data_IF_335818295363
#
_entry.id   IF_335818295363
#
_cell.length_a   1.000
_cell.length_b   1.000
_cell.length_c   1.000
_cell.angle_alpha   90.00
_cell.angle_beta   90.00
_cell.angle_gamma   90.00
#
_symmetry.space_group_name_H-M   'P 1'
#
loop_
_entity.id
_entity.type
_entity.pdbx_description
1 polymer ?
#
# COMPACT_ATOMS: atom_id res chain seq x y z
N UNK A 1 1.87 -9.67 11.17
CA UNK A 1 0.78 -10.47 10.12
C UNK A 1 2.12 -10.32 8.99
N UNK A 2 2.47 -11.58 8.22
CA UNK A 2 3.15 -11.35 7.21
C UNK A 2 2.55 -11.50 5.36
N UNK A 3 2.94 -10.59 4.78
CA UNK A 3 2.17 -10.62 3.16
C UNK A 3 3.19 -10.60 2.34
N UNK A 4 2.87 -11.49 1.51
CA UNK A 4 4.39 -11.12 0.06
C UNK A 4 3.73 -11.00 -1.29
N UNK A 5 4.22 -10.28 -1.71
CA UNK A 5 3.83 -9.52 -3.18
C UNK A 5 4.23 -10.61 -4.21
N UNK A 6 2.84 -10.86 -5.24
CA UNK A 6 3.05 -11.49 -6.03
C UNK A 6 2.53 -11.00 -7.39
N UNK A 7 3.17 -10.78 -8.22
CA UNK A 7 2.91 -10.24 -9.71
C UNK A 7 2.80 -11.00 -11.00
N UNK A 8 1.52 -11.47 -10.71
CA UNK A 8 0.76 -12.41 -12.12
C UNK A 8 0.98 -11.93 -13.78
N UNK A 9 0.58 -10.14 -13.41
CA UNK A 9 -0.03 -9.60 -14.69
C UNK A 9 0.55 -8.03 -14.63
N UNK A 10 1.21 -7.55 -15.86
CA UNK A 10 1.42 -6.05 -16.11
C UNK A 10 0.36 -5.21 -15.09
N UNK A 11 -0.83 -5.69 -15.21
CA UNK A 11 -2.11 -4.62 -14.94
C UNK A 11 -2.68 -4.97 -14.11
N UNK A 12 -2.54 -6.24 -12.95
CA UNK A 12 -3.08 -6.96 -11.72
C UNK A 12 -1.83 -7.11 -10.47
N UNK A 13 -1.96 -6.54 -9.44
CA UNK A 13 -0.76 -6.49 -8.49
C UNK A 13 -1.55 -7.64 -7.42
N UNK A 14 -0.95 -8.99 -7.01
CA UNK A 14 -1.14 -9.39 -5.65
C UNK A 14 -0.86 -9.56 -4.66
N UNK A 15 -1.06 -9.49 -3.58
CA UNK A 15 -0.91 -10.11 -2.36
C UNK A 15 -1.32 -10.98 -2.08
N UNK A 16 -0.48 -12.31 -1.18
CA UNK A 16 -0.98 -12.59 -0.45
C UNK A 16 -0.65 -13.49 1.22
N UNK A 17 -1.06 -13.69 2.27
CA UNK A 17 -0.73 -13.41 3.36
C UNK A 17 -1.82 -13.81 4.44
N UNK A 18 -1.14 -14.55 5.59
CA UNK A 18 -2.47 -14.95 6.72
C UNK A 18 -3.83 -15.44 6.09
N UNK A 19 -3.99 -16.70 5.13
CA UNK A 19 -5.32 -17.07 4.63
C UNK A 19 -5.65 -16.36 3.60
N UNK A 20 -5.35 -14.58 3.58
CA UNK A 20 -5.76 -13.71 2.60
C UNK A 20 -5.52 -13.76 1.23
N UNK A 21 -5.74 -13.26 0.00
CA UNK A 21 -5.37 -12.59 -1.01
C UNK A 21 -6.30 -11.10 -1.86
N UNK A 22 -5.32 -10.52 -1.79
CA UNK A 22 -5.69 -9.12 -2.18
C UNK A 22 -5.19 -9.12 -3.92
N UNK A 23 -6.57 -8.38 -4.30
CA UNK A 23 -6.25 -8.04 -5.72
C UNK A 23 -6.67 -6.95 -6.67
N UNK A 24 -5.40 -5.82 -6.98
CA UNK A 24 -5.97 -4.88 -7.32
C UNK A 24 -5.40 -4.44 -8.81
N UNK A 25 -6.99 -4.27 -9.43
CA UNK A 25 -7.03 -3.98 -10.72
C UNK A 25 -6.51 -2.39 -11.34
N UNK A 26 -5.58 -2.12 -11.95
CA UNK A 26 -4.90 -0.46 -11.63
C UNK A 26 -6.50 0.52 -11.86
N UNK A 27 -7.19 0.12 -12.76
CA UNK A 27 -8.53 1.02 -13.09
C UNK A 27 -9.41 1.21 -12.59
N UNK A 28 -9.63 1.24 -11.04
CA UNK A 28 -11.03 1.14 -10.48
C UNK A 28 -10.98 1.73 -8.96
N UNK A 29 -11.87 2.47 -8.50
CA UNK A 29 -12.36 2.82 -7.02
C UNK A 29 -12.52 1.22 -6.39
N UNK A 30 -12.30 1.11 -5.23
CA UNK A 30 -12.13 0.28 -4.49
C UNK A 30 -12.55 0.19 -3.35
N UNK A 31 -13.36 -0.44 -2.71
CA UNK A 31 -14.34 -0.25 -1.08
C UNK A 31 -13.24 -1.05 -0.41
N UNK A 32 -12.78 0.11 0.57
CA UNK A 32 -11.66 0.21 1.64
C UNK A 32 -13.17 0.26 3.10
N UNK A 33 -13.20 -0.33 3.82
CA UNK A 33 -13.89 0.00 5.16
C UNK A 33 -15.10 0.54 5.18
N UNK A 34 -15.84 -0.39 3.62
CA UNK A 34 -16.80 0.07 3.10
C UNK A 34 -17.30 1.38 2.08
N UNK A 35 -16.28 1.92 2.05
CA UNK A 35 -16.26 3.32 1.29
C UNK A 35 -15.57 2.71 -0.28
N UNK A 36 -16.05 3.25 -0.66
CA UNK A 36 -15.78 3.09 -3.15
C UNK A 36 -14.39 4.13 -2.63
N UNK A 37 -13.06 4.35 -2.46
CA UNK A 37 -11.75 4.96 -2.67
C UNK A 37 -11.46 4.68 -3.90
N UNK A 38 -11.18 6.30 -4.53
CA UNK A 38 -10.67 6.51 -6.11
C UNK A 38 -9.31 6.21 -5.42
N UNK A 39 -8.13 5.53 -6.60
CA UNK A 39 -6.99 5.90 -6.83
C UNK A 39 -6.26 7.34 -6.81
N UNK A 40 -6.80 7.82 -7.15
CA UNK A 40 -6.44 9.30 -7.62
C UNK A 40 -7.08 10.41 -6.47
N UNK A 41 -7.71 9.90 -5.40
CA UNK A 41 -7.94 10.76 -4.02
C UNK A 41 -7.39 10.14 -3.46
N UNK A 42 -6.29 9.42 -3.29
CA UNK A 42 -5.30 8.36 -2.18
C UNK A 42 -4.13 9.51 -2.58
N UNK A 43 -3.07 9.45 -3.49
CA UNK A 43 -2.11 10.36 -3.96
C UNK A 43 -2.57 11.07 -4.98
N UNK A 44 -1.23 12.19 -4.55
CA UNK A 44 -1.83 13.31 -5.24
C UNK A 44 -0.73 13.11 -6.73
N UNK A 45 -1.05 13.49 -7.79
CA UNK A 45 -0.23 12.95 -9.23
C UNK A 45 1.34 13.60 -9.72
N UNK A 46 1.43 14.47 -8.51
CA UNK A 46 2.54 15.32 -8.74
C UNK A 46 3.81 14.47 -6.85
N UNK A 47 3.15 13.58 -6.21
CA UNK A 47 3.74 12.53 -5.47
C UNK A 47 4.46 11.28 -6.43
N UNK A 48 5.61 11.41 -6.86
CA UNK A 48 5.39 10.46 -8.42
C UNK A 48 6.49 9.31 -8.19
N UNK A 49 7.40 9.38 -7.03
CA UNK A 49 8.02 8.18 -6.59
C UNK A 49 7.85 7.90 -5.59
N UNK A 50 8.58 6.04 -4.85
CA UNK A 50 7.97 5.68 -4.45
C UNK A 50 9.22 6.29 -2.83
N UNK A 51 10.59 7.50 -3.14
CA UNK A 51 11.24 7.45 -2.60
C UNK A 51 10.84 9.18 -1.35
N UNK A 52 9.50 9.25 -2.38
CA UNK A 52 8.93 10.57 -1.51
C UNK A 52 7.71 9.93 -0.55
N UNK A 53 7.94 10.94 0.95
CA UNK A 53 6.93 10.62 1.87
C UNK A 53 5.65 10.96 1.24
N UNK A 54 4.36 10.34 1.89
CA UNK A 54 3.07 9.71 1.04
C UNK A 54 2.42 9.61 2.32
N UNK A 55 1.60 11.07 2.26
CA UNK A 55 0.53 11.00 3.65
C UNK A 55 -0.82 11.43 3.14
N UNK A 56 -1.99 10.28 3.37
CA UNK A 56 -3.40 10.05 3.15
C UNK A 56 -3.81 10.50 4.66
N UNK A 57 -5.54 10.58 4.35
CA UNK A 57 -6.02 10.62 5.34
C UNK A 57 -7.33 9.51 4.59
N UNK A 58 -7.75 8.81 6.08
CA UNK A 58 -8.74 7.81 6.31
C UNK A 58 -10.09 8.33 7.34
N UNK A 59 -11.39 9.14 7.38
CA UNK A 59 -12.03 9.78 8.19
C UNK A 59 -11.10 10.93 8.45
N UNK A 60 -10.75 10.27 10.26
CA UNK A 60 -10.27 11.58 11.07
C UNK A 60 -8.45 11.32 11.21
N UNK A 61 -8.48 9.97 10.94
CA UNK A 61 -6.48 9.43 10.55
C UNK A 61 -6.09 9.80 9.71
N UNK A 62 -5.01 9.96 10.06
CA UNK A 62 -3.78 10.23 8.77
C UNK A 62 -2.37 9.35 9.00
N UNK A 63 -2.30 8.96 7.51
CA UNK A 63 -1.44 7.94 7.38
C UNK A 63 -0.42 8.34 7.01
N UNK A 64 1.11 7.62 7.29
CA UNK A 64 2.17 8.46 5.71
C UNK A 64 3.11 6.98 5.79
N UNK A 65 3.41 7.04 4.47
CA UNK A 65 4.61 6.22 4.20
C UNK A 65 5.86 7.17 3.72
N UNK A 66 6.74 6.50 4.50
CA UNK A 66 7.67 6.89 4.72
C UNK A 66 9.23 6.01 3.97
N UNK A 67 9.84 6.30 3.02
CA UNK A 67 10.24 5.85 2.51
C UNK A 67 12.44 5.97 3.24
N UNK A 68 12.43 5.16 3.31
CA UNK A 68 14.28 4.94 3.92
C UNK A 68 15.44 4.33 3.41
N UNK A 69 16.24 4.34 2.74
CA UNK A 69 16.79 3.31 1.77
C UNK A 69 15.92 1.99 0.94
N UNK A 70 16.04 0.54 1.68
CA UNK A 70 15.47 -0.29 1.59
C UNK A 70 14.20 -0.81 2.14
N UNK A 71 13.57 0.21 2.90
CA UNK A 71 11.93 0.17 3.87
C UNK A 71 11.34 1.00 3.36
N UNK A 72 10.37 0.52 3.27
CA UNK A 72 9.48 1.46 3.54
C UNK A 72 8.20 1.39 4.62
N UNK A 73 8.05 2.05 5.43
CA UNK A 73 7.15 2.12 6.92
C UNK A 73 5.66 3.34 6.52
N UNK A 74 4.71 2.41 6.75
CA UNK A 74 3.57 3.05 7.26
C UNK A 74 3.47 3.51 8.52
N UNK A 75 3.20 4.59 8.73
CA UNK A 75 2.95 5.16 10.21
C UNK A 75 1.41 5.81 10.72
N UNK A 76 0.91 5.34 11.61
CA UNK A 76 -0.16 6.22 11.93
C UNK A 76 -0.34 7.49 12.73
N UNK A 77 -0.01 8.40 13.10
CA UNK A 77 -0.05 9.40 13.73
C UNK A 77 1.45 9.10 14.60
N UNK A 78 2.42 8.71 13.67
CA UNK A 78 3.59 8.67 13.93
C UNK A 78 4.20 7.38 14.58
N UNK A 79 3.09 6.85 14.89
CA UNK A 79 3.37 5.06 14.89
C UNK A 79 3.62 4.19 13.98
N UNK A 80 4.45 3.09 14.18
CA UNK A 80 4.65 2.14 12.77
C UNK A 80 3.93 0.92 12.37
N UNK A 81 2.87 1.02 12.10
CA UNK A 81 1.72 0.02 11.86
C UNK A 81 2.19 -1.18 10.69
N UNK A 82 2.73 -0.43 9.47
CA UNK A 82 3.18 -1.83 8.85
C UNK A 82 4.92 -1.36 8.28
N UNK A 83 5.65 -2.28 7.77
CA UNK A 83 6.77 -2.28 7.16
C UNK A 83 6.75 -3.12 5.91
N UNK A 84 7.78 -2.70 4.73
CA UNK A 84 8.25 -3.19 3.13
C UNK A 84 9.48 -3.71 2.96
N UNK A 85 10.20 -4.40 2.82
CA UNK A 85 11.85 -4.57 2.82
C UNK A 85 11.89 -4.31 1.39
N UNK A 86 12.01 -3.26 0.72
CA UNK A 86 12.48 -2.92 -0.79
C UNK A 86 13.17 -3.52 -1.12
N UNK A 87 13.23 -4.78 -1.92
CA UNK A 87 14.64 -5.95 -2.71
C UNK A 87 13.83 -5.41 -4.42
N UNK A 88 13.40 -6.45 -4.65
CA UNK A 88 13.03 -6.89 -5.90
C UNK A 88 11.35 -6.79 -5.87
N UNK A 89 10.42 -6.04 -6.88
CA UNK A 89 8.92 -6.08 -6.59
C UNK A 89 8.47 -7.39 -6.82
N UNK A 90 9.23 -8.36 -7.05
CA UNK A 90 8.55 -10.07 -7.00
C UNK A 90 8.52 -10.68 -5.93
N UNK A 91 9.79 -9.97 -4.91
CA UNK A 91 10.53 -10.41 -3.82
C UNK A 91 10.29 -9.57 -2.52
N UNK A 92 8.60 -8.88 -2.23
CA UNK A 92 9.10 -7.44 -1.54
C UNK A 92 7.99 -8.77 -0.07
N UNK A 93 8.82 -8.46 1.18
CA UNK A 93 7.60 -9.12 1.94
C UNK A 93 6.85 -7.43 2.79
N UNK A 94 5.34 -7.89 3.39
CA UNK A 94 4.74 -6.49 4.24
C UNK A 94 4.97 -7.32 5.69
N UNK A 95 5.26 -6.44 6.28
CA UNK A 95 4.85 -6.36 7.94
C UNK A 95 4.03 -5.72 8.16
N UNK A 96 2.44 -6.73 9.08
CA UNK A 96 1.77 -5.45 9.21
C UNK A 96 1.61 -5.83 11.01
N UNK A 97 1.77 -4.75 11.94
CA UNK A 97 1.64 -4.51 13.65
C UNK A 97 -0.41 -5.73 13.57
N UNK A 98 0.08 -6.86 14.95
CA UNK A 98 -1.49 -7.36 14.87
C UNK A 98 -1.94 -6.00 15.59
N UNK A 99 -1.77 -4.94 16.30
CA UNK A 99 -2.72 -4.49 16.99
C UNK A 99 -3.23 -3.37 15.30
N UNK A 100 -2.55 -3.02 14.24
CA UNK A 100 -2.75 -2.90 13.03
C UNK A 100 -3.92 -3.58 12.13
N UNK A 101 -4.43 -5.20 12.59
CA UNK A 101 -5.72 -5.63 12.00
C UNK A 101 -6.76 -5.14 11.49
N UNK A 102 -7.50 -4.67 12.23
CA UNK A 102 -8.42 -3.75 11.75
C UNK A 102 -8.08 -2.92 10.42
N UNK A 103 -7.26 -2.20 10.02
CA UNK A 103 -6.76 -1.76 9.25
C UNK A 103 -5.99 -2.37 7.98
N UNK A 104 -5.95 -3.72 7.92
CA UNK A 104 -5.29 -4.85 6.89
C UNK A 104 -6.01 -3.88 5.66
N UNK A 105 -7.05 -4.06 5.31
CA UNK A 105 -7.64 -3.75 4.07
C UNK A 105 -6.95 -2.19 3.76
N UNK A 106 -6.93 -1.25 4.55
CA UNK A 106 -5.74 0.44 4.39
C UNK A 106 -4.87 0.22 3.98
N UNK A 107 -3.94 -0.77 4.49
CA UNK A 107 -2.68 -0.61 4.58
C UNK A 107 -2.25 -1.16 3.05
N UNK A 108 -2.96 -2.15 3.11
CA UNK A 108 -2.85 -3.45 1.75
C UNK A 108 -2.79 -2.54 0.53
N UNK A 109 -4.03 -1.74 0.68
CA UNK A 109 -4.40 -1.21 -0.85
C UNK A 109 -4.11 -0.06 -0.93
N UNK A 110 -3.80 1.08 0.44
CA UNK A 110 -2.65 1.86 0.07
C UNK A 110 -1.62 1.62 -0.56
N UNK A 111 -0.42 0.46 -0.41
CA UNK A 111 0.87 0.12 -0.72
C UNK A 111 0.51 -0.28 -2.50
N UNK A 112 -0.46 -1.06 -2.75
CA UNK A 112 -0.72 -1.73 -3.99
C UNK A 112 -1.32 -0.33 -4.94
N UNK A 113 -1.80 0.62 -4.32
CA UNK A 113 -2.00 1.71 -4.68
C UNK A 113 -0.83 2.55 -5.46
N UNK A 114 0.16 2.94 -4.41
CA UNK A 114 1.61 3.63 -4.50
C UNK A 114 2.37 2.96 -6.11
N UNK A 115 2.03 1.66 -5.72
CA UNK A 115 3.00 0.61 -6.91
C UNK A 115 2.12 0.88 -8.02
N UNK A 116 1.23 0.93 -8.14
CA UNK A 116 0.00 0.75 -9.40
C UNK A 116 0.83 1.95 -9.99
N UNK A 117 0.52 3.58 -9.07
CA UNK A 117 0.91 4.74 -10.07
C UNK A 117 2.39 4.39 -10.39
N UNK A 118 3.72 4.16 -9.94
CA UNK A 118 4.29 4.10 -10.17
C UNK A 118 4.89 3.65 -11.87
N UNK A 119 4.27 2.56 -11.79
CA UNK A 119 4.42 1.87 -13.12
C UNK A 119 3.81 2.46 -14.43
N UNK A 120 3.15 3.66 -14.25
CA UNK A 120 2.37 4.05 -15.30
C UNK A 120 2.99 5.34 -16.00
N UNK A 121 4.41 5.40 -15.75
CA UNK A 121 5.34 6.47 -15.47
C UNK A 121 6.64 5.90 -16.32
N UNK A 122 6.93 4.88 -16.21
CA UNK A 122 8.28 3.93 -16.83
C UNK A 122 8.03 4.19 -18.23
#
# INVERSE_FOLDING_TARGET
MEFTFTHNNPHDTELTGNGITYIVSSTRSMPVNGKDINVKDFFKKEESYLDTERSFKIGAESFTWRASDSLFTLERGNAPIAEMERKQLRSSTLFVAEDAAPLLDTIIMSLIMMWTIQRRRV
#
